data_IF_745839184325
#
_entry.id   IF_745839184325
#
_cell.length_a   1.000
_cell.length_b   1.000
_cell.length_c   1.000
_cell.angle_alpha   90.00
_cell.angle_beta   90.00
_cell.angle_gamma   90.00
#
_symmetry.space_group_name_H-M   'P 1'
#
loop_
_entity.id
_entity.type
_entity.pdbx_description
1 polymer ?
#
# COMPACT_ATOMS: atom_id res chain seq x y z
N UNK A 1 16.84 -27.26 -12.59
CA UNK A 1 15.74 -26.26 -13.49
C UNK A 1 16.59 -24.65 -12.59
N UNK A 2 17.01 -23.81 -12.99
CA UNK A 2 17.40 -22.58 -11.93
C UNK A 2 16.30 -21.68 -12.22
N UNK A 3 15.62 -21.44 -11.34
CA UNK A 3 15.08 -19.87 -11.51
C UNK A 3 15.11 -18.63 -11.33
N UNK A 4 14.86 -17.63 -12.04
CA UNK A 4 15.56 -16.17 -11.31
C UNK A 4 14.53 -15.88 -10.60
N UNK A 5 14.65 -15.52 -9.15
CA UNK A 5 13.69 -14.84 -8.09
C UNK A 5 13.93 -13.11 -8.40
N UNK A 6 13.00 -12.29 -8.43
CA UNK A 6 13.30 -11.31 -8.10
C UNK A 6 12.65 -10.56 -6.82
N UNK A 7 14.00 -10.00 -5.79
CA UNK A 7 13.30 -9.60 -4.55
C UNK A 7 13.50 -7.89 -4.29
N UNK A 8 12.92 -7.31 -3.64
CA UNK A 8 12.83 -6.47 -3.22
C UNK A 8 12.01 -5.02 -2.89
N UNK A 9 11.77 -4.32 -2.41
CA UNK A 9 10.79 -3.78 -1.87
C UNK A 9 9.42 -3.43 -2.85
N UNK A 10 8.65 -2.75 -2.49
CA UNK A 10 7.74 -2.60 -3.61
C UNK A 10 7.71 -1.48 -4.64
N UNK A 11 8.61 -0.23 -3.95
CA UNK A 11 9.00 0.80 -4.77
C UNK A 11 10.10 -0.03 -5.83
N UNK A 12 11.25 -0.42 -5.44
CA UNK A 12 12.27 -1.17 -6.29
C UNK A 12 11.59 -2.28 -7.71
N UNK A 13 10.27 -3.02 -7.00
CA UNK A 13 9.72 -3.86 -7.94
C UNK A 13 8.73 -2.65 -9.20
N UNK A 14 8.23 -1.75 -8.74
CA UNK A 14 7.60 -0.73 -9.09
C UNK A 14 8.78 0.07 -10.54
N UNK A 15 9.22 0.56 -10.20
CA UNK A 15 10.68 0.78 -11.03
C UNK A 15 11.14 -0.22 -12.10
N UNK A 16 11.12 -1.54 -11.58
CA UNK A 16 11.59 -2.62 -12.55
C UNK A 16 10.41 -3.06 -13.64
N UNK A 17 9.56 -3.02 -13.24
CA UNK A 17 8.41 -3.39 -14.02
C UNK A 17 7.64 -2.43 -14.79
N UNK A 18 8.04 -0.79 -14.86
CA UNK A 18 7.14 0.42 -15.30
C UNK A 18 5.62 0.42 -14.79
N UNK A 19 5.57 0.08 -13.42
CA UNK A 19 4.38 0.02 -12.42
C UNK A 19 4.61 1.31 -11.76
N UNK A 20 3.32 2.41 -11.73
CA UNK A 20 2.69 3.83 -11.35
C UNK A 20 3.20 3.65 -9.92
N UNK A 21 3.73 2.14 -9.09
CA UNK A 21 3.80 2.62 -7.80
C UNK A 21 2.69 2.20 -6.88
N UNK A 22 2.67 2.54 -5.81
CA UNK A 22 2.15 2.32 -4.56
C UNK A 22 0.94 3.78 -4.09
N UNK A 23 1.48 4.77 -4.35
CA UNK A 23 0.63 6.01 -4.81
C UNK A 23 -0.50 6.10 -5.33
N UNK A 24 -0.40 5.27 -6.64
CA UNK A 24 -1.48 5.23 -8.18
C UNK A 24 -2.60 4.73 -7.31
N UNK A 25 -3.81 4.79 -8.64
CA UNK A 25 -4.92 4.31 -8.23
C UNK A 25 -5.27 2.53 -8.21
N UNK A 26 -4.32 2.28 -8.86
CA UNK A 26 -4.17 0.51 -9.21
C UNK A 26 -2.62 0.06 -8.61
N UNK A 27 -2.32 0.27 -7.70
CA UNK A 27 -1.07 -0.06 -6.45
C UNK A 27 -0.51 -1.36 -6.54
N UNK A 28 -2.07 -2.68 -6.92
CA UNK A 28 -1.55 -4.16 -6.85
C UNK A 28 -0.40 -4.30 -7.94
N UNK A 29 1.10 -5.23 -8.05
CA UNK A 29 1.48 -5.51 -8.78
C UNK A 29 0.94 -6.90 -9.96
N UNK A 30 -0.12 -7.66 -9.17
CA UNK A 30 -0.69 -8.63 -9.52
C UNK A 30 -2.05 -9.05 -10.01
N UNK A 31 -2.79 -7.68 -9.95
CA UNK A 31 -4.41 -7.73 -10.62
C UNK A 31 -4.45 -5.47 -10.59
N UNK A 32 -5.62 -5.63 -11.90
CA UNK A 32 -5.88 -4.23 -11.58
C UNK A 32 -6.58 -3.41 -11.35
N UNK A 33 -6.80 -3.87 -9.83
CA UNK A 33 -7.81 -3.67 -9.14
C UNK A 33 -7.49 -1.58 -8.58
N UNK A 34 -7.99 -1.13 -8.70
CA UNK A 34 -8.25 0.49 -8.39
C UNK A 34 -8.95 0.54 -7.31
N UNK A 35 -8.43 1.37 -6.46
CA UNK A 35 -8.54 2.30 -4.99
C UNK A 35 -7.98 2.97 -4.56
N UNK A 36 -8.82 3.98 -3.90
CA UNK A 36 -8.08 5.32 -3.65
C UNK A 36 -7.64 4.83 -2.21
N UNK A 37 -6.26 5.09 -2.28
CA UNK A 37 -5.16 5.37 -0.52
C UNK A 37 -5.65 6.04 0.18
N UNK A 38 -6.59 7.35 -0.17
CA UNK A 38 -6.28 8.34 0.76
C UNK A 38 -7.73 9.72 0.55
N UNK A 39 -7.92 10.52 0.77
CA UNK A 39 -8.98 10.75 1.33
C UNK A 39 -10.29 10.92 1.75
N UNK A 40 -10.98 11.51 1.69
CA UNK A 40 -12.54 11.08 2.03
C UNK A 40 -12.88 9.80 1.17
N UNK A 41 -12.30 9.32 -0.15
CA UNK A 41 -13.14 8.10 -0.60
C UNK A 41 -11.94 7.09 -1.03
N UNK A 42 -11.23 6.84 0.40
CA UNK A 42 -10.18 5.92 0.85
C UNK A 42 -10.88 4.81 1.11
N UNK A 43 -10.71 3.78 0.39
CA UNK A 43 -10.75 2.60 0.21
C UNK A 43 -10.81 1.89 1.52
N UNK A 44 -12.19 1.21 2.21
CA UNK A 44 -11.95 0.67 3.70
C UNK A 44 -11.99 -0.85 3.85
N UNK A 45 -12.72 -1.50 4.71
CA UNK A 45 -13.25 -3.19 4.65
C UNK A 45 -14.67 -3.09 4.36
N UNK A 46 -15.08 -2.14 4.97
CA UNK A 46 -16.99 -2.16 5.17
C UNK A 46 -17.15 -1.44 3.43
N UNK A 47 -15.97 -0.20 2.77
CA UNK A 47 -16.60 0.56 1.59
C UNK A 47 -15.71 -0.20 0.51
N UNK A 48 -15.21 -1.54 0.19
CA UNK A 48 -14.65 -2.04 -0.65
C UNK A 48 -15.80 -3.23 -1.02
N UNK A 49 -15.75 -2.93 -2.65
CA UNK A 49 -16.03 -4.58 -3.21
C UNK A 49 -15.24 -5.17 -3.37
N UNK A 50 -15.20 -6.67 -2.89
CA UNK A 50 -14.83 -7.60 -3.21
C UNK A 50 -14.50 -8.49 -3.82
N UNK A 51 -16.08 -8.34 -4.45
CA UNK A 51 -17.25 -9.51 -5.48
C UNK A 51 -16.10 -9.10 -6.43
N UNK A 52 -15.95 -8.01 -7.37
CA UNK A 52 -15.31 -7.73 -8.43
C UNK A 52 -14.40 -8.26 -8.74
N UNK A 53 -14.29 -9.19 -9.71
CA UNK A 53 -13.10 -9.39 -10.42
C UNK A 53 -12.57 -8.83 -11.45
N UNK A 54 -11.40 -8.00 -11.33
CA UNK A 54 -10.43 -6.63 -11.64
C UNK A 54 -9.71 -7.53 -12.81
N UNK A 55 -9.68 -8.68 -12.89
CA UNK A 55 -8.34 -8.92 -13.98
C UNK A 55 -6.77 -9.16 -13.03
N UNK A 56 -6.19 -10.16 -13.93
CA UNK A 56 -4.60 -10.37 -13.63
C UNK A 56 -3.56 -9.33 -14.42
N UNK A 57 -2.30 -9.32 -13.93
CA UNK A 57 -1.22 -9.11 -14.44
C UNK A 57 -0.01 -9.68 -14.50
N UNK A 58 0.37 -10.11 -15.75
CA UNK A 58 1.54 -11.07 -15.82
C UNK A 58 2.57 -10.05 -16.73
N UNK A 59 4.06 -10.70 -17.04
CA UNK A 59 5.48 -10.04 -17.94
C UNK A 59 4.31 -9.57 -19.35
N UNK A 60 3.61 -10.02 -20.01
CA UNK A 60 3.08 -9.72 -21.02
C UNK A 60 2.07 -8.89 -21.29
N UNK A 61 1.41 -8.51 -20.23
CA UNK A 61 0.40 -7.26 -20.03
C UNK A 61 1.67 -6.05 -19.74
N UNK A 62 2.36 -6.06 -18.85
CA UNK A 62 3.48 -5.12 -18.34
C UNK A 62 3.94 -5.11 -19.73
N UNK A 63 4.71 -5.59 -20.65
CA UNK A 63 5.70 -5.72 -21.72
C UNK A 63 4.92 -4.89 -22.60
N UNK A 64 3.12 -4.81 -23.16
CA UNK A 64 2.21 -3.47 -23.36
C UNK A 64 2.28 -2.79 -23.53
N UNK A 65 2.25 -2.36 -21.78
CA UNK A 65 1.97 -1.23 -21.04
C UNK A 65 3.32 -0.75 -21.06
N UNK A 66 4.36 -0.91 -20.77
CA UNK A 66 5.37 -0.08 -21.36
C UNK A 66 6.26 -0.99 -21.39
N UNK A 67 7.66 -0.45 -20.96
CA UNK A 67 9.12 -1.43 -21.14
C UNK A 67 9.81 -1.85 -19.90
N UNK A 68 9.26 -3.41 -19.25
CA UNK A 68 9.83 -3.97 -17.61
C UNK A 68 11.74 -4.05 -18.13
N UNK A 69 12.43 -3.65 -17.40
CA UNK A 69 13.53 -3.39 -17.34
C UNK A 69 14.07 -5.32 -16.70
N UNK A 70 12.84 -6.09 -16.28
CA UNK A 70 12.95 -7.50 -16.00
C UNK A 70 12.27 -8.23 -16.67
N UNK A 71 12.79 -9.78 -17.40
CA UNK A 71 12.27 -10.70 -18.09
C UNK A 71 11.60 -11.70 -16.85
N UNK A 72 11.44 -11.17 -15.97
CA UNK A 72 10.93 -12.21 -15.23
C UNK A 72 9.24 -11.86 -14.93
N UNK A 73 8.24 -13.50 -14.87
CA UNK A 73 7.05 -13.28 -14.33
C UNK A 73 6.90 -12.88 -12.62
N UNK A 74 6.08 -12.48 -12.59
CA UNK A 74 5.43 -11.67 -11.28
C UNK A 74 5.33 -13.16 -10.44
N UNK A 75 5.07 -13.62 -10.41
CA UNK A 75 4.96 -15.35 -9.78
C UNK A 75 5.99 -15.39 -9.31
N UNK A 76 7.22 -14.86 -9.99
CA UNK A 76 8.85 -15.43 -9.28
C UNK A 76 9.20 -14.03 -8.31
N UNK A 77 8.10 -12.65 -8.34
CA UNK A 77 8.91 -12.08 -7.32
C UNK A 77 8.05 -11.86 -6.15
N UNK A 78 8.99 -11.80 -5.12
CA UNK A 78 8.77 -11.96 -4.01
C UNK A 78 8.25 -10.70 -3.18
N UNK A 79 7.01 -10.43 -3.02
CA UNK A 79 6.58 -9.30 -2.47
C UNK A 79 7.41 -9.30 -0.90
N UNK A 80 7.63 -8.26 -0.26
CA UNK A 80 8.40 -7.70 0.93
C UNK A 80 7.52 -7.87 2.11
N UNK A 81 7.48 -9.74 2.70
CA UNK A 81 6.45 -9.91 3.86
C UNK A 81 6.67 -8.93 5.18
N UNK A 82 8.18 -8.73 5.51
CA UNK A 82 8.28 -7.43 6.37
C UNK A 82 7.79 -6.05 6.09
N UNK A 83 7.94 -5.94 4.89
CA UNK A 83 7.13 -4.34 4.97
C UNK A 83 5.88 -4.28 4.90
N UNK A 84 4.89 -5.38 4.74
CA UNK A 84 3.63 -5.43 4.92
C UNK A 84 3.31 -5.76 6.29
N UNK A 85 4.50 -6.61 7.17
CA UNK A 85 3.99 -6.57 8.55
C UNK A 85 4.58 -5.53 9.24
N UNK A 86 5.52 -4.41 8.92
CA UNK A 86 5.63 -3.38 9.39
C UNK A 86 4.44 -2.19 9.37
N UNK A 87 3.89 -2.59 7.84
CA UNK A 87 2.78 -0.97 7.29
C UNK A 87 2.26 -1.54 8.33
N UNK A 88 1.25 -2.78 8.44
CA UNK A 88 -0.03 -3.01 9.38
C UNK A 88 0.11 -2.74 10.89
N UNK A 89 1.47 -2.81 11.67
CA UNK A 89 2.05 -3.21 12.90
C UNK A 89 2.06 -1.26 13.26
N UNK A 90 2.53 -0.68 12.10
CA UNK A 90 2.46 0.29 12.66
C UNK A 90 1.00 1.48 12.09
N UNK A 91 0.35 0.70 11.35
CA UNK A 91 -1.21 1.23 11.42
C UNK A 91 -2.22 1.35 12.18
N UNK A 92 -2.04 0.13 12.68
CA UNK A 92 -3.21 -0.53 13.77
C UNK A 92 -2.82 -1.26 14.84
N UNK A 93 -1.09 -0.79 15.21
CA UNK A 93 -0.75 -1.07 16.61
C UNK A 93 -0.05 0.49 16.99
N UNK A 94 1.35 0.77 16.73
CA UNK A 94 1.93 1.66 16.92
C UNK A 94 1.23 3.12 16.87
N UNK A 95 0.27 3.63 15.98
CA UNK A 95 -0.09 4.73 15.92
C UNK A 95 -1.25 5.03 16.38
N UNK A 96 -2.00 3.58 16.80
CA UNK A 96 -3.31 3.44 17.93
C UNK A 96 -2.86 3.93 19.23
N UNK A 97 -1.67 3.25 19.80
CA UNK A 97 -1.17 3.39 20.82
C UNK A 97 -0.77 4.97 21.28
N UNK A 98 0.30 5.46 20.11
CA UNK A 98 0.52 6.75 19.99
C UNK A 98 -0.38 7.18 20.25
N UNK A 99 -1.93 7.65 20.02
CA UNK A 99 -3.04 8.12 19.44
C UNK A 99 -3.52 8.62 20.94
N UNK A 100 -3.46 7.13 21.63
CA UNK A 100 -4.28 6.91 23.05
C UNK A 100 -3.30 7.90 23.64
N UNK A 101 -2.10 7.71 23.86
CA UNK A 101 -0.48 7.95 24.67
C UNK A 101 -1.28 9.45 24.71
N UNK A 102 -1.30 10.24 23.49
CA UNK A 102 -1.16 11.69 23.16
C UNK A 102 -2.47 12.28 23.88
N UNK A 103 -3.71 11.51 23.65
CA UNK A 103 -5.13 12.26 24.31
C UNK A 103 -4.56 11.92 26.20
N UNK A 104 -4.32 11.30 26.50
CA UNK A 104 -4.03 11.18 27.79
C UNK A 104 -2.58 11.93 28.36
N UNK A 105 -1.88 12.29 27.66
CA UNK A 105 -0.70 13.53 28.42
C UNK A 105 -1.55 14.73 27.85
N UNK A 106 -1.93 15.09 27.07
CA UNK A 106 -2.47 16.57 26.56
C UNK A 106 -3.76 16.98 27.22
N UNK A 107 -4.77 15.92 27.89
CA UNK A 107 -5.59 16.78 29.04
C UNK A 107 -6.85 17.44 28.73
N UNK A 108 -6.77 17.53 27.19
CA UNK A 108 -7.75 17.91 26.10
C UNK A 108 -8.68 16.61 25.29
N UNK A 109 -9.58 16.95 25.05
CA UNK A 109 -10.52 16.12 23.45
C UNK A 109 -9.28 16.20 22.51
N UNK A 110 -8.67 15.37 22.67
CA UNK A 110 -7.98 14.86 21.02
C UNK A 110 -8.44 14.49 20.25
N UNK A 111 -9.10 13.87 18.92
CA UNK A 111 -8.80 13.15 17.97
C UNK A 111 -8.46 11.88 18.14
N UNK A 112 -8.95 10.50 18.13
CA UNK A 112 -8.90 9.50 18.23
C UNK A 112 -7.61 9.06 16.83
N UNK A 113 -7.55 9.42 16.49
CA UNK A 113 -6.09 9.38 15.36
C UNK A 113 -4.96 10.22 14.94
N UNK A 114 -3.83 9.66 15.22
CA UNK A 114 -2.42 10.64 15.06
C UNK A 114 -3.13 11.56 13.89
N UNK A 115 -3.33 10.71 12.12
CA UNK A 115 -3.90 12.24 11.24
C UNK A 115 -4.91 12.81 11.79
N UNK A 116 -5.47 12.65 12.49
CA UNK A 116 -6.58 13.93 12.92
C UNK A 116 -5.97 15.00 13.96
N UNK A 117 -5.32 14.35 14.81
CA UNK A 117 -4.85 14.64 15.96
C UNK A 117 -3.73 16.16 15.23
N UNK A 118 -2.75 15.38 14.46
CA UNK A 118 -1.89 16.50 13.60
C UNK A 118 -2.83 17.16 13.19
N UNK A 119 -3.66 17.27 12.62
CA UNK A 119 -4.90 18.41 11.30
C UNK A 119 -5.20 19.14 12.46
N UNK A 120 -5.74 19.04 13.54
CA UNK A 120 -6.70 20.07 14.58
C UNK A 120 -5.27 20.60 15.40
N UNK A 121 -3.75 19.91 15.64
CA UNK A 121 -2.96 20.75 16.51
C UNK A 121 -2.42 21.59 15.85
N UNK A 122 -2.53 21.86 13.51
CA UNK A 122 -1.99 22.56 13.08
C UNK A 122 -2.34 23.99 12.95
N UNK A 123 -3.73 23.85 13.47
CA UNK A 123 -4.63 24.70 12.93
C UNK A 123 -4.91 25.99 14.32
N UNK A 124 -4.14 25.60 15.56
CA UNK A 124 -3.99 25.95 17.07
C UNK A 124 -2.82 27.06 16.59
#
# INVERSE_FOLDING_TARGET
MIRKKVVGDCKFLASLYNHPGQSSSQPCHLCRINYRTHGSNKACLGQFNFDESVGSRNLRSYNVEGEPLVQVELDNCVIPPLHCLQGVTQSYGINFFLAEANRIDFGDDLPETIPQQHRMLKDL
#
